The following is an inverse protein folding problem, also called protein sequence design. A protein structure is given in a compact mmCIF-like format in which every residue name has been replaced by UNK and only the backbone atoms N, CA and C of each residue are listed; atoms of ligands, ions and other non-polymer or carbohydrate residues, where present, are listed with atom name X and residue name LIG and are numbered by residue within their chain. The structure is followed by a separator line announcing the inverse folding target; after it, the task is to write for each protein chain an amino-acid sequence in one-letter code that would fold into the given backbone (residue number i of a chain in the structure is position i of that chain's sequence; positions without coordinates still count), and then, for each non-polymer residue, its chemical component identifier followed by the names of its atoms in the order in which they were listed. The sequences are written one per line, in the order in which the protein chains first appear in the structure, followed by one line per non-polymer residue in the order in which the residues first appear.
data_IF_859217604401
#
_entry.id   IF_859217604401
#
_cell.length_a   1.000
_cell.length_b   1.000
_cell.length_c   1.000
_cell.angle_alpha   90.00
_cell.angle_beta   90.00
_cell.angle_gamma   90.00
#
_symmetry.space_group_name_H-M   'P 1'
#
loop_
_entity.id
_entity.type
_entity.pdbx_description
1 polymer ?
#
# COMPACT_ATOMS: atom_id res chain seq x y z
N UNK A 1 37.26 18.84 -7.20
CA UNK A 1 36.88 17.11 -7.28
C UNK A 1 37.17 16.38 -5.87
N UNK A 2 36.08 16.12 -5.36
CA UNK A 2 35.75 15.19 -4.26
C UNK A 2 34.04 15.87 -3.83
N UNK A 3 32.86 14.36 -4.85
CA UNK A 3 31.92 14.58 -4.30
C UNK A 3 32.32 13.42 -2.93
N UNK A 4 31.34 13.98 -2.09
CA UNK A 4 31.30 12.97 -0.67
C UNK A 4 30.73 12.07 -0.72
N UNK A 5 31.88 10.71 -1.04
CA UNK A 5 31.21 9.37 -1.20
C UNK A 5 29.73 9.33 -0.28
N UNK A 6 30.13 9.46 0.75
CA UNK A 6 28.53 9.32 1.42
C UNK A 6 27.20 9.91 1.15
N UNK A 7 27.17 10.93 0.44
CA UNK A 7 25.71 11.36 0.11
C UNK A 7 25.75 10.60 -1.04
N UNK A 8 26.36 10.03 -1.76
CA UNK A 8 26.36 9.05 -3.41
C UNK A 8 25.45 7.79 -2.20
N UNK A 9 26.50 7.25 -1.49
CA UNK A 9 26.05 6.00 -0.46
C UNK A 9 24.76 5.92 0.43
N UNK A 10 24.01 7.10 0.51
CA UNK A 10 22.86 7.49 0.91
C UNK A 10 21.70 7.74 -0.71
N UNK A 11 22.46 8.00 -1.44
CA UNK A 11 21.48 8.38 -2.82
C UNK A 11 21.22 6.61 -3.75
N UNK A 12 22.34 5.76 -3.16
CA UNK A 12 22.58 4.65 -4.17
C UNK A 12 22.44 3.10 -3.95
N UNK A 13 21.68 3.28 -2.25
CA UNK A 13 21.30 2.45 -1.43
C UNK A 13 20.06 1.99 -0.35
N UNK A 14 18.99 1.51 -1.68
CA UNK A 14 18.26 0.85 -1.48
C UNK A 14 18.34 -0.39 -1.54
N UNK A 15 19.07 -0.94 -1.86
CA UNK A 15 19.64 -2.21 -3.03
C UNK A 15 19.75 -3.90 -1.73
N UNK A 16 19.25 -3.00 -0.25
CA UNK A 16 19.59 -4.55 0.76
C UNK A 16 18.13 -5.53 0.32
N UNK A 17 17.49 -5.35 -0.55
CA UNK A 17 16.49 -6.58 -1.14
C UNK A 17 17.37 -7.76 -2.31
N UNK A 18 18.66 -7.41 -2.43
CA UNK A 18 19.26 -8.54 -2.67
C UNK A 18 20.47 -9.36 -2.21
N UNK A 19 20.59 -8.80 -0.75
CA UNK A 19 22.15 -9.70 -0.09
C UNK A 19 21.13 -11.10 0.29
N UNK A 20 21.92 -11.84 -0.72
CA UNK A 20 21.57 -13.49 0.02
C UNK A 20 20.89 -13.25 0.98
N UNK A 21 20.43 -14.47 1.84
CA UNK A 21 20.11 -14.79 3.01
C UNK A 21 21.32 -15.46 3.04
N UNK A 22 22.68 -14.79 3.67
CA UNK A 22 23.88 -15.95 4.68
C UNK A 22 22.92 -16.51 5.68
N UNK A 23 22.57 -17.68 5.59
CA UNK A 23 22.31 -18.76 7.07
C UNK A 23 22.41 -17.98 7.92
N UNK A 24 21.76 -17.47 8.24
CA UNK A 24 21.66 -16.64 9.89
C UNK A 24 19.80 -17.08 10.37
N UNK A 25 19.76 -18.47 10.80
CA UNK A 25 18.72 -18.77 11.37
C UNK A 25 17.79 -18.26 11.87
N UNK A 26 16.58 -18.24 11.50
CA UNK A 26 15.23 -17.95 12.12
C UNK A 26 15.57 -18.15 13.60
N UNK A 27 14.74 -17.54 14.49
CA UNK A 27 15.98 -17.29 15.18
C UNK A 27 17.17 -16.92 15.74
N UNK A 28 17.49 -15.65 16.07
CA UNK A 28 18.60 -14.75 17.06
C UNK A 28 17.90 -15.30 18.28
N UNK A 29 18.12 -16.76 18.90
CA UNK A 29 18.65 -16.96 20.10
C UNK A 29 19.42 -15.92 20.58
N UNK A 30 18.74 -14.96 21.00
CA UNK A 30 19.94 -14.22 21.76
C UNK A 30 19.91 -14.49 23.18
N UNK A 31 20.43 -15.55 23.92
CA UNK A 31 21.06 -15.65 25.06
C UNK A 31 21.96 -14.23 25.19
N UNK A 32 22.03 -13.18 25.13
CA UNK A 32 22.49 -12.16 26.42
C UNK A 32 21.87 -10.89 25.97
N UNK A 33 21.25 -10.58 27.19
CA UNK A 33 20.89 -9.28 27.87
C UNK A 33 20.92 -8.39 27.25
N UNK A 34 20.52 -7.59 26.07
CA UNK A 34 19.97 -6.31 26.23
C UNK A 34 18.45 -6.41 26.96
N UNK A 35 18.21 -5.70 27.97
CA UNK A 35 17.33 -6.08 28.60
C UNK A 35 16.24 -4.91 27.49
N UNK A 36 15.77 -5.24 26.22
CA UNK A 36 14.54 -4.15 25.71
C UNK A 36 13.56 -3.10 27.05
N UNK A 37 14.14 -2.59 26.53
CA UNK A 37 13.92 -1.36 27.54
C UNK A 37 12.13 -1.10 27.39
N UNK A 38 11.22 -1.81 26.57
CA UNK A 38 10.17 -2.52 26.88
C UNK A 38 9.22 -3.74 27.32
N UNK A 39 10.32 -3.93 28.25
CA UNK A 39 10.09 -5.55 28.79
C UNK A 39 9.62 -6.38 27.35
N UNK A 40 8.92 -7.50 28.45
CA UNK A 40 8.32 -8.78 27.91
C UNK A 40 7.34 -8.11 26.97
N UNK A 41 7.51 -8.15 25.48
CA UNK A 41 5.96 -7.92 24.46
C UNK A 41 5.51 -8.78 24.20
N UNK A 42 4.09 -8.99 24.44
CA UNK A 42 3.58 -10.19 24.41
C UNK A 42 1.70 -9.54 23.53
N UNK A 43 1.86 -10.38 22.33
CA UNK A 43 0.43 -10.01 21.80
C UNK A 43 -1.03 -10.28 22.87
N UNK A 44 -2.17 -9.19 23.59
CA UNK A 44 -3.09 -9.50 24.03
C UNK A 44 -3.72 -10.86 23.68
N UNK A 45 -4.33 -11.36 24.97
CA UNK A 45 -4.74 -12.90 24.65
C UNK A 45 -5.88 -12.80 23.90
N UNK A 46 -6.83 -11.71 23.74
CA UNK A 46 -8.05 -11.54 22.91
C UNK A 46 -7.95 -9.89 22.07
N UNK A 47 -7.16 -9.82 20.80
CA UNK A 47 -6.68 -8.57 20.62
C UNK A 47 -8.49 -7.94 19.99
N UNK A 48 -8.19 -6.53 20.21
CA UNK A 48 -9.22 -5.99 20.14
C UNK A 48 -8.92 -5.17 18.30
N UNK A 49 -7.62 -5.83 17.92
CA UNK A 49 -7.29 -4.87 16.52
C UNK A 49 -6.74 -6.36 16.11
N UNK A 50 -6.10 -6.44 14.96
CA UNK A 50 -5.51 -7.25 13.96
C UNK A 50 -4.42 -5.71 13.07
N UNK A 51 -3.56 -6.07 12.78
CA UNK A 51 -2.27 -5.17 11.82
C UNK A 51 -2.34 -6.31 10.84
N UNK A 52 -2.70 -5.72 9.61
CA UNK A 52 -3.02 -6.52 8.12
C UNK A 52 -1.54 -6.35 7.75
N UNK A 53 -1.12 -5.26 7.22
CA UNK A 53 0.14 -4.90 7.20
C UNK A 53 0.64 -3.29 7.40
N UNK A 54 2.19 -2.80 6.57
CA UNK A 54 3.00 -2.05 7.21
C UNK A 54 3.09 -1.47 5.87
N UNK A 55 2.68 0.09 5.76
CA UNK A 55 3.41 0.75 4.58
C UNK A 55 4.50 2.13 5.17
N UNK A 56 3.97 3.19 4.42
CA UNK A 56 5.09 4.28 4.65
C UNK A 56 6.49 4.02 5.55
N UNK A 57 7.06 3.30 4.84
CA UNK A 57 8.51 3.09 5.09
C UNK A 57 8.44 2.58 6.51
N UNK A 58 8.09 2.00 7.25
CA UNK A 58 7.58 1.18 8.61
C UNK A 58 6.99 2.35 9.51
N UNK A 59 6.46 2.90 9.13
CA UNK A 59 5.80 4.41 9.98
C UNK A 59 3.97 4.35 10.02
N UNK A 60 3.99 3.38 8.64
CA UNK A 60 2.16 3.69 8.56
C UNK A 60 1.92 1.91 9.11
N UNK A 61 0.67 1.84 9.10
CA UNK A 61 -0.13 0.41 9.62
C UNK A 61 -1.34 0.02 9.46
N UNK A 62 -1.68 -0.61 8.70
CA UNK A 62 -3.12 -0.68 8.24
C UNK A 62 -3.57 -2.19 8.61
N UNK A 63 -4.82 -0.96 10.26
CA UNK A 63 -5.30 -1.99 10.76
C UNK A 63 -7.18 -2.25 10.99
N UNK A 64 -7.38 -3.51 11.49
CA UNK A 64 -8.40 -4.01 10.92
C UNK A 64 -9.25 -4.19 12.39
N UNK A 65 -10.48 -3.82 13.09
CA UNK A 65 -10.97 -3.98 14.14
C UNK A 65 -11.77 -5.30 14.05
N UNK A 66 -11.57 -5.95 15.07
CA UNK A 66 -11.96 -7.22 15.51
C UNK A 66 -13.53 -7.08 16.26
N UNK A 67 -13.73 -6.30 16.94
CA UNK A 67 -14.72 -5.76 18.20
C UNK A 67 -15.60 -5.55 16.96
N UNK A 68 -16.03 -5.46 15.94
CA UNK A 68 -17.04 -5.14 14.95
C UNK A 68 -17.52 -6.77 14.09
N UNK A 69 -18.44 -6.70 13.99
CA UNK A 69 -19.18 -8.11 13.30
C UNK A 69 -19.16 -7.90 11.59
N UNK A 70 -19.36 -6.31 11.28
CA UNK A 70 -19.21 -6.05 10.05
C UNK A 70 -18.39 -4.75 9.63
N UNK A 71 -17.11 -4.69 9.22
CA UNK A 71 -16.20 -3.59 9.57
C UNK A 71 -16.67 -3.12 7.89
N UNK A 72 -16.68 -1.32 7.42
CA UNK A 72 -16.91 -0.54 6.44
C UNK A 72 -15.81 -0.46 5.99
N UNK A 73 -15.35 -0.34 4.51
CA UNK A 73 -13.94 0.11 3.93
C UNK A 73 -13.44 1.72 4.93
N UNK A 74 -13.53 2.12 6.10
CA UNK A 74 -13.18 3.58 6.08
C UNK A 74 -11.55 3.81 6.36
N UNK A 75 -10.61 2.75 6.01
CA UNK A 75 -9.19 3.18 5.91
C UNK A 75 -8.87 3.75 7.55
N UNK A 76 -9.49 3.07 8.51
CA UNK A 76 -8.42 3.90 9.72
C UNK A 76 -7.66 3.22 9.85
N UNK A 77 -6.27 3.69 9.61
CA UNK A 77 -4.70 3.40 9.44
C UNK A 77 -4.10 3.95 10.95
N UNK A 78 -3.08 3.25 11.36
CA UNK A 78 -2.60 4.02 12.82
C UNK A 78 -0.99 4.52 11.77
N UNK A 79 -0.65 5.30 12.57
CA UNK A 79 0.69 5.81 12.19
C UNK A 79 1.44 6.45 13.34
N UNK A 80 2.95 6.00 13.51
CA UNK A 80 4.12 6.39 14.12
C UNK A 80 4.53 7.31 13.91
N UNK A 81 5.61 7.82 14.52
CA UNK A 81 6.60 8.94 14.17
C UNK A 81 7.91 7.91 13.70
N UNK A 82 8.04 8.78 12.31
CA UNK A 82 9.34 7.94 11.73
C UNK A 82 10.41 7.71 12.03
N UNK A 83 11.40 7.08 11.86
CA UNK A 83 12.39 6.59 12.79
C UNK A 83 13.73 7.94 13.25
N UNK A 84 13.79 8.95 11.71
CA UNK A 84 14.37 10.33 12.08
C UNK A 84 13.82 10.94 13.28
N UNK A 85 12.52 10.96 13.70
CA UNK A 85 12.15 11.17 15.08
C UNK A 85 12.22 10.47 16.28
N UNK A 86 12.78 9.47 16.21
CA UNK A 86 12.78 8.46 17.43
C UNK A 86 14.49 8.12 17.49
N UNK A 87 14.51 8.00 18.77
CA UNK A 87 16.04 7.89 19.16
C UNK A 87 16.74 6.25 18.84
N UNK A 88 17.21 6.07 18.68
CA UNK A 88 18.38 4.44 17.77
C UNK A 88 17.88 3.30 18.59
N UNK A 89 17.86 3.97 20.30
CA UNK A 89 17.34 2.72 21.35
C UNK A 89 16.29 2.41 21.06
N UNK A 90 14.92 3.00 20.49
CA UNK A 90 13.51 2.79 19.99
C UNK A 90 13.40 1.95 19.20
N UNK A 91 13.80 2.61 18.19
CA UNK A 91 13.60 2.13 16.58
C UNK A 91 14.21 0.39 16.59
N UNK A 92 15.47 0.33 17.09
CA UNK A 92 16.21 -0.92 17.51
C UNK A 92 15.32 -1.76 18.32
N UNK A 93 14.97 -1.50 19.54
CA UNK A 93 13.97 -1.96 20.54
C UNK A 93 12.70 -2.64 19.55
N UNK A 94 12.55 -1.89 19.22
CA UNK A 94 10.91 -2.21 18.12
C UNK A 94 10.85 -3.02 16.88
N UNK A 95 12.25 -2.89 16.70
CA UNK A 95 12.70 -3.28 15.26
C UNK A 95 12.18 -2.99 14.06
N UNK A 96 11.99 -1.43 13.80
CA UNK A 96 11.69 -0.69 13.12
C UNK A 96 12.26 -0.41 11.96
N UNK A 97 13.64 -0.94 11.85
CA UNK A 97 14.64 -0.66 11.05
C UNK A 97 13.88 -1.96 9.63
N UNK A 98 13.63 -3.24 10.36
CA UNK A 98 12.64 -4.54 9.63
C UNK A 98 11.53 -4.53 9.25
N UNK A 99 10.49 -3.67 10.14
CA UNK A 99 8.97 -3.00 9.48
C UNK A 99 9.17 -1.95 8.47
N UNK A 100 10.23 -1.44 8.23
CA UNK A 100 10.48 -0.70 6.85
C UNK A 100 10.40 -1.44 5.68
N UNK A 101 10.99 -2.69 5.82
CA UNK A 101 11.22 -3.47 4.67
C UNK A 101 10.36 -5.08 4.60
N UNK A 102 9.73 -4.81 5.90
CA UNK A 102 8.45 -5.72 5.86
C UNK A 102 7.09 -5.15 5.27
N UNK A 103 6.44 -6.04 4.41
CA UNK A 103 4.96 -5.96 3.82
C UNK A 103 4.08 -7.14 3.89
N UNK A 104 4.63 -8.34 4.28
CA UNK A 104 4.07 -9.83 4.30
C UNK A 104 3.51 -9.51 5.96
N UNK A 105 1.97 -9.51 6.54
CA UNK A 105 1.21 -9.51 7.14
C UNK A 105 2.39 -10.96 8.36
N UNK A 106 2.74 -12.11 7.99
CA UNK A 106 3.26 -13.34 8.63
C UNK A 106 4.71 -13.12 9.34
N UNK A 107 5.44 -12.34 8.39
CA UNK A 107 6.86 -11.81 9.13
C UNK A 107 6.13 -10.41 10.29
N UNK A 108 5.47 -9.54 9.69
CA UNK A 108 4.93 -8.31 10.64
C UNK A 108 4.57 -8.68 11.97
N UNK A 109 4.31 -10.51 11.84
CA UNK A 109 3.33 -10.66 13.56
C UNK A 109 4.30 -11.28 14.36
N UNK A 110 5.61 -10.91 13.71
CA UNK A 110 7.38 -11.14 14.59
C UNK A 110 7.35 -10.00 15.05
N UNK A 111 7.38 -9.23 14.28
CA UNK A 111 8.21 -7.81 15.06
C UNK A 111 7.72 -7.26 16.19
N UNK A 112 8.46 -6.76 17.37
CA UNK A 112 8.01 -6.42 18.53
C UNK A 112 6.82 -4.90 17.93
N UNK A 113 7.25 -4.12 16.94
CA UNK A 113 6.13 -2.93 16.92
C UNK A 113 4.72 -3.65 16.89
N UNK A 114 4.90 -5.03 16.27
CA UNK A 114 3.40 -5.53 16.34
C UNK A 114 2.89 -5.62 17.61
N UNK A 115 3.54 -5.97 18.49
CA UNK A 115 3.05 -6.40 19.94
C UNK A 115 2.83 -5.27 20.77
N UNK A 116 3.37 -4.19 20.19
CA UNK A 116 3.71 -2.66 20.92
C UNK A 116 1.95 -2.24 20.44
N UNK A 117 1.82 -2.48 19.36
CA UNK A 117 0.78 -1.63 18.77
C UNK A 117 -0.77 -2.03 19.33
N UNK A 118 -0.33 -3.26 18.86
CA UNK A 118 -1.57 -3.96 19.61
C UNK A 118 -1.71 -3.70 21.21
N UNK A 119 -0.98 -3.87 21.96
CA UNK A 119 -1.44 -3.34 23.46
C UNK A 119 -1.74 -1.74 23.29
N UNK A 120 -1.07 -1.21 22.81
CA UNK A 120 -1.66 0.47 22.88
C UNK A 120 -2.85 0.42 22.17
N UNK A 121 -3.15 0.16 21.16
CA UNK A 121 -4.71 0.08 20.60
C UNK A 121 -5.78 -0.63 21.57
N UNK A 122 -4.99 -1.61 22.12
CA UNK A 122 -6.33 -2.32 22.97
C UNK A 122 -6.62 -1.47 24.82
N UNK A 123 -5.61 -0.90 25.17
CA UNK A 123 -5.67 -0.30 25.57
C UNK A 123 -6.30 1.34 26.16
N UNK A 124 -6.04 1.54 24.57
CA UNK A 124 -7.24 2.66 24.37
C UNK A 124 -8.60 2.66 23.87
N UNK A 125 -8.89 1.08 23.29
CA UNK A 125 -9.68 1.06 22.57
C UNK A 125 -11.13 0.43 24.58
N UNK A 126 -9.67 0.12 24.85
CA UNK A 126 -11.06 -0.25 26.45
C UNK A 126 -11.24 0.57 27.47
N UNK A 127 -10.83 2.63 27.23
CA UNK A 127 -11.03 3.18 27.71
C UNK A 127 -12.31 3.76 26.83
N UNK A 128 -12.60 3.11 25.44
CA UNK A 128 -13.97 3.55 24.92
C UNK A 128 -15.19 3.32 25.10
N UNK A 129 -15.89 3.89 25.48
CA UNK A 129 -17.44 3.85 26.33
C UNK A 129 -17.80 2.86 25.38
N UNK A 130 -18.12 2.70 23.90
CA UNK A 130 -18.47 2.33 22.86
C UNK A 130 -17.66 2.08 21.55
N UNK A 131 -17.01 0.71 21.69
CA UNK A 131 -15.93 1.11 20.47
C UNK A 131 -16.79 1.03 18.70
N UNK A 132 -17.81 0.42 19.08
CA UNK A 132 -18.29 -0.20 17.84
C UNK A 132 -19.28 1.24 17.04
N UNK A 133 -20.21 1.94 18.11
CA UNK A 133 -20.21 2.93 17.73
C UNK A 133 -19.57 4.47 17.66
N UNK A 134 -17.85 4.10 18.51
CA UNK A 134 -17.28 5.05 18.03
C UNK A 134 -16.68 5.05 16.38
N UNK A 135 -16.39 3.59 16.34
CA UNK A 135 -15.73 3.13 14.88
C UNK A 135 -16.81 3.88 13.55
N UNK A 136 -18.37 3.43 13.88
CA UNK A 136 -19.38 3.78 12.94
C UNK A 136 -19.53 5.00 12.54
N UNK A 137 -18.85 5.87 13.60
CA UNK A 137 -19.06 7.63 13.70
C UNK A 137 -17.59 8.44 12.69
N UNK A 138 -17.00 7.41 12.15
CA UNK A 138 -15.54 7.71 11.72
C UNK A 138 -15.80 8.33 10.57
N UNK A 139 -14.65 8.67 9.52
CA UNK A 139 -14.40 9.25 8.29
C UNK A 139 -14.15 8.27 7.49
N UNK A 140 -13.96 8.30 6.18
CA UNK A 140 -13.26 7.50 5.41
C UNK A 140 -11.75 8.00 5.43
N UNK A 141 -10.41 7.34 5.84
CA UNK A 141 -9.29 7.86 5.54
C UNK A 141 -8.79 8.38 7.23
N UNK A 142 -9.43 8.46 8.24
CA UNK A 142 -9.23 8.58 9.69
C UNK A 142 -8.05 8.19 9.87
N UNK A 143 -7.11 8.87 10.69
CA UNK A 143 -5.66 8.17 11.48
C UNK A 143 -5.48 7.91 12.46
N UNK A 144 -5.65 7.24 13.07
CA UNK A 144 -5.01 7.01 14.64
C UNK A 144 -3.27 7.34 14.82
N UNK A 145 -2.94 8.35 15.25
CA UNK A 145 -1.49 8.64 15.53
C UNK A 145 -1.25 8.26 16.91
N UNK A 146 0.10 7.69 16.89
CA UNK A 146 0.79 7.73 18.15
C UNK A 146 1.70 9.00 17.86
N UNK A 147 2.02 10.26 18.96
CA UNK A 147 2.89 11.27 18.51
C UNK A 147 4.23 10.63 19.47
N UNK A 148 4.29 9.37 19.76
CA UNK A 148 5.58 9.12 20.84
C UNK A 148 5.36 7.70 21.11
N UNK A 149 6.48 7.03 21.55
CA UNK A 149 6.52 5.51 21.75
C UNK A 149 7.16 5.23 23.26
N UNK A 150 6.15 5.74 24.37
CA UNK A 150 6.56 5.55 25.50
C UNK A 150 6.81 3.80 25.86
N UNK A 151 7.71 3.60 26.73
CA UNK A 151 7.72 2.14 27.07
C UNK A 151 7.04 1.23 27.50
N UNK A 152 5.92 1.80 27.99
CA UNK A 152 4.71 1.31 28.43
C UNK A 152 3.94 1.74 27.40
N UNK A 153 3.49 0.43 26.53
CA UNK A 153 2.66 1.04 25.50
C UNK A 153 1.00 1.07 25.87
N UNK A 154 0.63 1.02 27.41
CA UNK A 154 -0.42 1.41 27.19
C UNK A 154 -0.50 3.13 27.91
N UNK A 155 0.56 3.76 28.05
CA UNK A 155 0.48 4.99 28.12
C UNK A 155 1.14 5.81 27.08
N UNK A 156 0.73 5.28 25.71
CA UNK A 156 0.87 6.00 24.57
C UNK A 156 -0.10 6.98 24.00
N UNK A 157 0.62 8.21 23.82
CA UNK A 157 -0.47 9.33 23.29
C UNK A 157 -1.38 8.84 21.74
N UNK A 158 -2.07 8.47 22.68
CA UNK A 158 -2.91 8.49 20.85
C UNK A 158 -4.18 9.70 20.29
N UNK A 159 -4.03 10.20 19.14
CA UNK A 159 -4.75 11.10 18.73
C UNK A 159 -5.49 10.72 17.45
N UNK A 160 -6.61 10.71 17.25
CA UNK A 160 -7.79 10.56 16.08
C UNK A 160 -7.59 11.69 15.54
N UNK A 161 -7.37 12.07 13.99
CA UNK A 161 -7.66 12.96 13.07
C UNK A 161 -8.41 12.27 11.51
N UNK A 162 -9.56 12.88 11.96
CA UNK A 162 -10.66 12.77 10.70
C UNK A 162 -9.95 13.67 9.55
N UNK A 163 -10.31 12.75 8.33
CA UNK A 163 -9.63 13.69 7.27
C UNK A 163 -10.48 14.08 6.28
N UNK A 164 -11.01 14.77 6.79
CA UNK A 164 -12.45 15.59 6.49
C UNK A 164 -12.31 16.31 4.83
N UNK A 165 -11.00 16.81 4.58
CA UNK A 165 -10.48 17.38 3.01
C UNK A 165 -10.61 16.34 2.20
N UNK A 166 -10.15 15.78 2.94
CA UNK A 166 -10.30 13.91 1.73
C UNK A 166 -11.68 13.63 1.27
N UNK A 167 -12.73 13.64 2.24
CA UNK A 167 -14.13 13.29 1.29
C UNK A 167 -14.42 14.27 0.76
N UNK A 168 -13.97 15.99 0.96
CA UNK A 168 -14.57 16.89 0.61
C UNK A 168 -14.05 17.10 -1.18
N UNK A 169 -12.71 15.83 -1.30
CA UNK A 169 -12.64 16.01 -2.91
C UNK A 169 -12.57 14.71 -3.56
N UNK A 170 -13.33 14.07 -3.33
CA UNK A 170 -14.14 13.18 -3.74
C UNK A 170 -15.13 13.40 -5.22
N UNK A 171 -14.67 13.10 -6.41
CA UNK A 171 -15.69 13.46 -7.19
C UNK A 171 -17.04 12.30 -7.22
N UNK A 172 -18.24 13.08 -7.81
CA UNK A 172 -19.94 12.19 -7.78
C UNK A 172 -19.54 11.88 -9.11
N UNK A 173 -20.54 10.52 -9.26
CA UNK A 173 -20.52 9.71 -10.34
C UNK A 173 -21.10 10.86 -11.51
N UNK A 174 -21.88 11.93 -11.27
CA UNK A 174 -21.95 12.17 -12.30
C UNK A 174 -21.09 13.71 -12.89
N UNK A 175 -20.05 14.02 -11.62
CA UNK A 175 -18.53 14.75 -12.09
C UNK A 175 -18.02 13.85 -12.82
N UNK A 176 -17.72 12.61 -12.61
CA UNK A 176 -16.84 11.76 -13.64
C UNK A 176 -17.69 11.80 -15.16
N UNK A 177 -19.05 11.23 -14.88
CA UNK A 177 -19.51 11.18 -16.64
C UNK A 177 -19.23 12.73 -16.98
N UNK A 178 -18.89 13.73 -16.68
CA UNK A 178 -19.19 15.15 -17.25
C UNK A 178 -17.68 15.47 -17.68
N UNK A 179 -16.79 14.97 -16.66
CA UNK A 179 -15.23 15.05 -17.18
C UNK A 179 -14.37 13.93 -17.78
N UNK A 180 -15.55 12.86 -17.79
CA UNK A 180 -14.68 11.58 -19.20
C UNK A 180 -15.48 11.53 -20.08
N UNK A 181 -16.62 12.46 -20.41
CA UNK A 181 -17.91 12.28 -21.49
C UNK A 181 -18.43 10.75 -21.65
N UNK A 182 -19.28 10.73 -22.43
CA UNK A 182 -20.38 9.51 -22.51
C UNK A 182 -20.03 8.84 -23.38
N UNK A 183 -18.85 8.35 -23.24
CA UNK A 183 -17.89 7.20 -24.61
C UNK A 183 -17.17 6.10 -23.27
N UNK A 184 -17.13 6.95 -21.77
CA UNK A 184 -16.48 6.10 -20.84
C UNK A 184 -17.78 5.84 -20.26
N UNK A 185 -18.52 4.12 -20.00
CA UNK A 185 -19.06 3.52 -19.48
C UNK A 185 -18.76 3.99 -17.92
N UNK A 186 -19.31 3.96 -17.40
CA UNK A 186 -19.39 4.51 -15.35
C UNK A 186 -20.25 2.70 -15.23
N UNK A 187 -18.98 1.78 -14.66
CA UNK A 187 -20.18 0.70 -13.79
C UNK A 187 -21.31 0.91 -12.95
N UNK A 188 -22.13 0.62 -12.35
CA UNK A 188 -22.95 0.25 -11.01
C UNK A 188 -22.54 0.79 -9.63
N UNK A 189 -23.51 1.49 -9.31
CA UNK A 189 -22.36 1.96 -8.05
C UNK A 189 -22.83 0.77 -6.28
N UNK A 190 -22.41 0.96 -5.69
CA UNK A 190 -22.43 -0.23 -4.31
C UNK A 190 -22.15 0.93 -3.35
N UNK A 191 -23.59 1.07 -2.07
CA UNK A 191 -22.73 2.09 -1.07
C UNK A 191 -21.78 1.30 -0.19
N UNK A 192 -20.60 2.33 0.02
CA UNK A 192 -19.52 1.94 0.92
C UNK A 192 -19.77 1.52 2.21
N UNK A 193 -21.57 1.66 2.93
CA UNK A 193 -21.70 0.79 4.07
C UNK A 193 -22.06 -1.29 3.76
N UNK A 194 -22.48 -0.82 1.99
CA UNK A 194 -22.66 -2.04 2.02
C UNK A 194 -21.70 -3.61 1.81
N UNK A 195 -20.40 -2.52 1.68
CA UNK A 195 -18.90 -3.60 1.80
C UNK A 195 -18.50 -3.72 3.17
N UNK A 196 -18.39 -5.11 3.39
CA UNK A 196 -17.55 -5.65 4.21
C UNK A 196 -16.10 -5.97 4.42
N UNK A 197 -14.91 -5.07 4.66
CA UNK A 197 -13.79 -5.76 4.69
C UNK A 197 -13.43 -6.76 5.65
N UNK A 198 -12.66 -8.24 4.53
CA UNK A 198 -12.32 -8.88 5.07
C UNK A 198 -10.23 -9.05 5.63
N UNK A 199 -9.30 -8.21 4.72
CA UNK A 199 -8.45 -7.68 4.65
C UNK A 199 -8.00 -6.72 4.35
N UNK A 200 -6.52 -5.80 4.42
CA UNK A 200 -6.16 -5.01 4.18
C UNK A 200 -4.87 -4.99 3.82
N UNK A 201 -4.58 -5.23 2.41
CA UNK A 201 -3.33 -6.17 2.05
C UNK A 201 -2.01 -4.61 1.22
N UNK A 202 -2.66 -3.62 0.91
CA UNK A 202 -1.77 -2.70 0.33
C UNK A 202 -2.47 -1.70 0.97
N UNK A 203 -1.52 -0.26 1.03
CA UNK A 203 -1.74 1.14 0.89
C UNK A 203 -3.73 1.31 0.04
N UNK A 204 -3.45 0.92 -1.10
CA UNK A 204 -4.94 1.23 -1.98
C UNK A 204 -5.61 0.25 -2.47
N UNK A 205 -5.45 -1.31 -1.38
CA UNK A 205 -5.81 -2.31 -1.60
C UNK A 205 -6.54 -2.90 -0.21
N UNK A 206 -8.10 -3.38 -0.32
CA UNK A 206 -8.38 -4.28 0.45
C UNK A 206 -8.79 -5.16 0.02
N UNK A 207 -8.68 -6.60 0.71
CA UNK A 207 -10.16 -7.87 0.16
C UNK A 207 -11.45 -7.52 1.03
N UNK A 208 -12.91 -7.55 0.04
CA UNK A 208 -13.90 -6.79 0.53
C UNK A 208 -15.03 -7.76 0.47
N UNK A 209 -16.06 -8.12 0.96
CA UNK A 209 -17.08 -8.99 0.27
C UNK A 209 -18.44 -7.99 0.26
N UNK A 210 -19.32 -7.92 -0.90
CA UNK A 210 -20.45 -7.57 -1.30
C UNK A 210 -21.30 -8.70 -1.62
N UNK A 211 -22.34 -9.03 -1.05
CA UNK A 211 -23.48 -9.42 -1.33
C UNK A 211 -22.62 -11.24 -1.43
N UNK A 212 -21.88 -11.64 -0.25
CA UNK A 212 -21.51 -12.72 -0.42
C UNK A 212 -20.40 -13.34 -1.90
N UNK A 213 -19.49 -12.27 -2.64
CA UNK A 213 -19.17 -12.15 -3.82
C UNK A 213 -17.34 -11.29 -3.22
N UNK A 214 -16.42 -12.15 -3.24
CA UNK A 214 -15.18 -11.31 -3.14
C UNK A 214 -14.26 -10.73 -3.90
N UNK A 215 -14.27 -9.29 -3.71
CA UNK A 215 -13.66 -8.50 -4.41
C UNK A 215 -12.18 -7.99 -4.07
N UNK A 216 -11.18 -7.43 -4.84
CA UNK A 216 -10.56 -6.18 -4.57
C UNK A 216 -11.07 -4.78 -4.40
N UNK A 217 -11.41 -4.23 -3.63
CA UNK A 217 -11.39 -2.79 -3.68
C UNK A 217 -10.34 -2.10 -3.73
N UNK A 218 -9.84 -1.05 -4.64
CA UNK A 218 -9.24 -0.10 -4.53
C UNK A 218 -9.58 1.16 -4.11
N UNK A 219 -9.04 1.46 -3.37
CA UNK A 219 -9.64 3.22 -2.46
C UNK A 219 -8.14 3.54 -1.85
N UNK A 220 -7.75 4.96 -1.96
CA UNK A 220 -6.51 5.78 -1.72
C UNK A 220 -7.27 6.80 -0.22
N UNK A 221 -6.58 6.90 0.63
CA UNK A 221 -6.45 8.04 1.20
C UNK A 221 -5.02 9.28 0.98
N UNK A 222 -4.45 9.06 0.07
CA UNK A 222 -3.69 10.20 -0.27
C UNK A 222 -3.61 10.26 -2.26
N UNK A 223 -3.88 11.15 -2.71
CA UNK A 223 -3.52 10.97 -4.19
C UNK A 223 -4.62 10.59 -4.68
N UNK A 224 -5.78 11.22 -4.34
CA UNK A 224 -6.96 10.21 -5.14
C UNK A 224 -6.78 10.73 -6.81
N UNK A 225 -6.34 11.57 -7.54
CA UNK A 225 -6.13 11.86 -8.54
C UNK A 225 -5.63 10.25 -9.30
N UNK A 226 -4.49 9.78 -9.05
CA UNK A 226 -4.25 8.47 -9.03
C UNK A 226 -5.14 7.39 -9.55
N UNK A 227 -6.44 7.10 -8.54
CA UNK A 227 -6.56 6.11 -8.34
C UNK A 227 -7.81 6.44 -9.52
N UNK A 228 -8.57 7.59 -9.67
CA UNK A 228 -9.74 8.78 -11.13
C UNK A 228 -8.72 8.13 -12.33
N UNK A 229 -7.38 8.42 -11.82
CA UNK A 229 -6.96 8.22 -13.26
C UNK A 229 -6.71 6.28 -13.77
N UNK A 230 -6.04 5.56 -13.11
CA UNK A 230 -6.08 4.21 -12.98
C UNK A 230 -7.84 3.92 -13.68
N UNK A 231 -8.65 4.09 -12.59
CA UNK A 231 -10.17 3.55 -13.01
C UNK A 231 -10.66 4.40 -14.56
N UNK A 232 -9.88 5.66 -14.65
CA UNK A 232 -9.91 5.95 -16.29
C UNK A 232 -9.64 4.99 -17.38
N UNK A 233 -8.57 4.88 -17.11
CA UNK A 233 -7.50 4.26 -18.12
C UNK A 233 -8.30 2.53 -18.08
N UNK A 234 -8.67 1.95 -16.77
CA UNK A 234 -9.08 0.48 -16.70
C UNK A 234 -10.41 0.03 -17.53
N UNK A 235 -11.38 1.63 -17.70
CA UNK A 235 -12.39 1.52 -18.09
C UNK A 235 -11.99 2.20 -19.48
N UNK A 236 -11.02 2.45 -20.28
CA UNK A 236 -11.12 2.79 -21.21
C UNK A 236 -10.09 1.31 -22.00
N UNK A 237 -9.15 0.83 -21.49
CA UNK A 237 -8.89 -0.50 -21.63
C UNK A 237 -9.88 -1.82 -21.89
N UNK A 238 -10.84 -1.31 -20.93
CA UNK A 238 -12.36 -2.31 -21.44
C UNK A 238 -12.79 -2.02 -22.47
N UNK A 239 -12.80 -1.43 -23.48
CA UNK A 239 -13.77 -1.39 -24.57
C UNK A 239 -12.96 -2.46 -25.11
N UNK A 240 -11.65 -2.93 -25.45
CA UNK A 240 -11.34 -3.92 -25.88
C UNK A 240 -10.64 -4.35 -25.22
N UNK A 241 -10.81 -5.41 -24.24
CA UNK A 241 -10.43 -6.28 -23.26
C UNK A 241 -9.26 -7.18 -23.26
N UNK A 242 -8.13 -7.45 -23.09
CA UNK A 242 -7.33 -8.39 -23.10
C UNK A 242 -7.31 -9.56 -22.14
N UNK A 243 -7.01 -10.88 -22.27
CA UNK A 243 -6.75 -11.68 -20.97
C UNK A 243 -6.11 -11.93 -20.19
N UNK A 244 -5.12 -11.23 -20.19
CA UNK A 244 -3.65 -10.99 -19.10
C UNK A 244 -3.84 -9.61 -18.74
N UNK A 245 -4.73 -8.45 -18.83
CA UNK A 245 -4.85 -7.67 -17.78
C UNK A 245 -5.99 -7.49 -16.99
N UNK A 246 -6.65 -7.10 -15.91
CA UNK A 246 -7.19 -6.90 -15.01
C UNK A 246 -8.13 -6.72 -15.54
N UNK A 247 -9.53 -7.26 -15.26
CA UNK A 247 -10.68 -7.17 -15.88
C UNK A 247 -11.45 -5.77 -15.40
N UNK A 248 -12.44 -5.30 -16.42
CA UNK A 248 -13.27 -4.18 -16.41
C UNK A 248 -13.67 -3.81 -14.45
N UNK A 249 -13.40 -2.39 -14.05
CA UNK A 249 -13.80 -2.43 -12.61
C UNK A 249 -15.23 -2.49 -12.66
N UNK A 250 -15.82 -3.40 -11.54
CA UNK A 250 -17.38 -4.12 -11.41
C UNK A 250 -17.91 -3.22 -11.06
N UNK A 251 -18.05 -2.51 -9.95
CA UNK A 251 -18.66 -1.80 -9.10
C UNK A 251 -17.90 -0.22 -8.75
N UNK A 252 -18.53 1.19 -8.69
CA UNK A 252 -18.27 2.00 -8.03
C UNK A 252 -18.46 2.15 -6.58
N UNK A 253 -17.76 2.17 -5.56
CA UNK A 253 -17.39 2.45 -4.29
C UNK A 253 -18.30 3.99 -3.87
N UNK A 254 -19.48 3.89 -3.46
CA UNK A 254 -20.00 5.46 -2.83
C UNK A 254 -20.17 6.11 -1.67
N UNK A 255 -19.61 6.81 -1.70
CA UNK A 255 -19.98 7.09 0.14
C UNK A 255 -20.64 8.57 0.14
N UNK A 256 -21.85 8.63 1.08
CA UNK A 256 -22.29 9.65 1.28
C UNK A 256 -21.77 10.68 1.82
N UNK A 257 -21.48 12.36 1.41
CA UNK A 257 -20.58 13.80 1.89
C UNK A 257 -21.90 13.76 3.06
N UNK A 258 -21.24 13.70 4.03
CA UNK A 258 -21.86 14.59 5.44
C UNK A 258 -22.16 15.87 5.06
N UNK A 259 -21.41 16.89 4.01
CA UNK A 259 -21.11 18.13 3.56
C UNK A 259 -22.02 17.87 2.36
N UNK A 260 -23.57 18.22 2.18
CA UNK A 260 -24.26 18.38 1.16
C UNK A 260 -25.03 17.24 0.05
N UNK A 261 -24.51 15.90 1.07
CA UNK A 261 -25.81 14.95 0.72
C UNK A 261 -25.22 14.48 -0.97
N UNK A 262 -24.45 14.72 -1.39
CA UNK A 262 -23.71 14.27 -2.98
C UNK A 262 -22.76 12.97 -2.24
N UNK A 263 -23.09 11.86 -3.27
CA UNK A 263 -22.31 10.75 -3.13
C UNK A 263 -20.92 10.43 -4.01
N UNK A 264 -20.14 10.90 -3.03
CA UNK A 264 -18.50 10.67 -3.55
C UNK A 264 -17.95 9.24 -3.91
N UNK A 265 -17.28 9.43 -5.20
CA UNK A 265 -16.66 7.68 -5.64
C UNK A 265 -15.26 8.10 -4.47
N UNK A 266 -15.35 6.89 -3.61
CA UNK A 266 -14.12 6.46 -2.70
C UNK A 266 -13.23 5.49 -3.77
N UNK A 267 -13.86 4.86 -3.71
CA UNK A 267 -13.24 3.75 -4.67
C UNK A 267 -13.98 2.99 -5.77
N UNK A 268 -13.12 1.88 -6.22
CA UNK A 268 -13.92 0.91 -6.83
C UNK A 268 -13.54 -0.88 -6.75
N UNK A 269 -14.47 -1.30 -7.14
CA UNK A 269 -14.10 -2.81 -7.00
C UNK A 269 -13.48 -3.44 -8.24
N UNK A 270 -12.38 -4.11 -8.37
CA UNK A 270 -11.93 -4.89 -9.36
C UNK A 270 -11.99 -6.83 -8.98
N UNK A 271 -12.01 -7.65 -9.78
CA UNK A 271 -11.85 -9.23 -9.56
C UNK A 271 -10.92 -9.40 -8.50
N UNK A 272 -10.90 -10.11 -7.82
CA UNK A 272 -9.70 -10.86 -6.43
C UNK A 272 -9.24 -11.76 -7.71
N UNK A 273 -7.89 -12.07 -7.58
CA UNK A 273 -7.09 -12.99 -8.08
C UNK A 273 -6.44 -13.61 -6.79
N UNK A 274 -6.97 -14.78 -6.32
CA UNK A 274 -6.35 -15.70 -4.78
C UNK A 274 -4.93 -15.98 -4.97
N UNK A 275 -4.56 -16.26 -6.18
CA UNK A 275 -2.77 -16.84 -6.38
C UNK A 275 -2.29 -15.75 -5.97
N UNK A 276 -2.59 -14.49 -6.01
CA UNK A 276 -1.26 -13.43 -5.33
C UNK A 276 -0.35 -13.17 -6.49
N UNK A 277 0.54 -12.71 -6.05
CA UNK A 277 1.96 -11.81 -6.72
C UNK A 277 2.49 -12.89 -7.46
N UNK A 278 3.28 -12.78 -8.67
CA UNK A 278 4.33 -13.50 -9.15
C UNK A 278 5.68 -12.94 -8.23
N UNK A 279 5.53 -12.17 -7.78
CA UNK A 279 6.61 -11.96 -6.63
C UNK A 279 6.94 -12.73 -5.82
N UNK A 280 5.52 -12.73 -5.22
CA UNK A 280 5.61 -14.07 -3.56
C UNK A 280 5.62 -14.99 -4.18
N UNK A 281 4.86 -15.72 -5.09
CA UNK A 281 5.15 -17.11 -5.87
C UNK A 281 6.41 -17.97 -6.28
N UNK A 282 6.64 -16.66 -7.41
CA UNK A 282 7.92 -17.60 -7.76
C UNK A 282 9.06 -18.07 -7.29
N UNK A 283 9.56 -17.08 -6.31
CA UNK A 283 10.74 -17.83 -4.93
C UNK A 283 9.94 -19.14 -4.34
N UNK A 284 8.87 -19.21 -4.04
CA UNK A 284 8.38 -20.49 -3.70
C UNK A 284 8.58 -21.43 -4.86
N UNK A 285 7.66 -21.70 -5.97
CA UNK A 285 7.76 -22.17 -7.47
C UNK A 285 9.53 -22.80 -7.36
N UNK A 286 10.21 -21.52 -6.97
CA UNK A 286 11.76 -22.08 -7.30
C UNK A 286 12.29 -22.96 -6.64
N UNK A 287 12.22 -22.83 -4.36
CA UNK A 287 12.12 -23.44 -3.40
C UNK A 287 11.81 -24.61 -3.91
N UNK A 288 10.42 -24.80 -4.20
CA UNK A 288 9.87 -26.46 -4.26
C UNK A 288 10.51 -27.03 -5.02
N UNK A 289 11.23 -26.41 -6.18
CA UNK A 289 11.05 -26.83 -7.56
C UNK A 289 10.47 -26.97 -8.17
N UNK A 290 9.10 -26.26 -8.06
CA UNK A 290 8.27 -26.57 -9.11
C UNK A 290 7.98 -25.79 -10.60
N UNK A 291 9.01 -24.60 -10.68
CA UNK A 291 8.80 -23.87 -11.29
C UNK A 291 9.50 -24.53 -12.63
N UNK A 292 8.88 -24.73 -14.14
CA UNK A 292 9.10 -25.04 -15.31
C UNK A 292 9.64 -23.71 -16.41
N UNK A 293 10.14 -24.07 -17.13
CA UNK A 293 10.61 -23.26 -17.69
C UNK A 293 9.61 -23.10 -19.06
N UNK A 294 8.58 -23.88 -19.10
CA UNK A 294 7.47 -23.39 -19.95
C UNK A 294 6.32 -22.78 -19.16
N UNK A 295 6.30 -22.55 -17.97
CA UNK A 295 5.31 -21.33 -17.52
C UNK A 295 6.41 -20.34 -17.59
N UNK A 296 7.83 -20.16 -17.55
CA UNK A 296 8.44 -19.05 -17.58
C UNK A 296 8.10 -17.98 -18.94
N UNK A 297 8.45 -19.11 -19.96
CA UNK A 297 7.70 -18.68 -21.54
C UNK A 297 6.72 -18.41 -21.65
N UNK A 298 5.44 -18.85 -20.71
CA UNK A 298 4.29 -18.75 -21.06
C UNK A 298 3.59 -17.47 -20.48
N UNK A 299 4.49 -17.22 -19.40
CA UNK A 299 4.19 -15.77 -18.53
C UNK A 299 4.71 -14.67 -19.46
N UNK A 300 6.25 -15.01 -20.07
CA UNK A 300 6.99 -14.16 -20.47
C UNK A 300 5.83 -13.61 -22.02
N UNK A 301 5.46 -14.56 -22.48
CA UNK A 301 4.72 -14.74 -23.61
C UNK A 301 3.56 -13.42 -23.06
N UNK A 302 2.70 -13.83 -22.56
CA UNK A 302 1.74 -13.65 -22.23
C UNK A 302 1.66 -11.60 -21.58
N UNK A 303 3.26 -11.69 -20.96
CA UNK A 303 3.18 -9.67 -20.50
C UNK A 303 3.61 -9.34 -21.60
N UNK A 304 4.16 -10.03 -22.68
CA UNK A 304 4.45 -9.07 -23.89
C UNK A 304 3.36 -8.90 -24.68
N UNK A 305 2.33 -9.89 -25.21
CA UNK A 305 0.85 -9.68 -25.56
C UNK A 305 0.33 -8.86 -24.79
N UNK A 306 -0.07 -8.64 -23.63
CA UNK A 306 -0.74 -7.40 -22.71
C UNK A 306 0.05 -6.05 -23.16
N UNK A 307 1.43 -6.25 -22.66
CA UNK A 307 2.22 -4.96 -22.76
C UNK A 307 1.74 -4.01 -24.79
N UNK A 308 2.11 -5.18 -25.42
CA UNK A 308 1.82 -4.47 -26.87
C UNK A 308 0.49 -4.01 -26.95
N UNK A 309 -0.67 -4.82 -26.55
CA UNK A 309 -2.11 -4.16 -26.59
C UNK A 309 -2.22 -2.89 -26.00
N UNK A 310 -1.46 -2.73 -24.55
CA UNK A 310 -1.60 -1.02 -23.92
C UNK A 310 -1.17 -0.37 -25.25
N UNK A 311 0.03 -0.40 -25.62
CA UNK A 311 1.20 0.32 -26.30
C UNK A 311 0.06 0.07 -28.01
N UNK A 312 -0.32 -0.13 -28.07
CA UNK A 312 -0.94 -0.83 -29.63
C UNK A 312 -1.57 1.11 -29.67
N UNK A 313 -1.85 1.57 -31.06
CA UNK A 313 -2.18 2.65 -31.90
C UNK A 313 -3.77 2.52 -31.78
N UNK A 314 -3.94 1.77 -30.98
CA UNK A 314 -5.84 2.36 -30.41
C UNK A 314 -5.78 2.87 -29.16
N UNK A 315 -4.90 2.57 -27.84
CA UNK A 315 -4.38 3.29 -26.69
C UNK A 315 -4.18 4.34 -26.98
N UNK A 316 -2.65 3.83 -27.09
CA UNK A 316 -1.05 4.73 -27.23
C UNK A 316 -1.44 5.11 -25.78
N UNK A 317 -1.48 3.90 -24.96
CA UNK A 317 -1.02 4.31 -23.25
C UNK A 317 0.53 3.68 -22.96
N UNK A 318 0.73 4.12 -22.42
CA UNK A 318 1.86 3.33 -21.48
C UNK A 318 1.69 2.77 -20.18
N UNK A 319 2.69 1.95 -19.94
CA UNK A 319 2.83 1.31 -17.95
C UNK A 319 3.81 1.51 -17.64
N UNK A 320 3.33 2.06 -16.85
CA UNK A 320 4.82 2.64 -15.96
C UNK A 320 5.64 1.82 -15.33
N UNK A 321 5.19 1.24 -14.02
CA UNK A 321 5.01 0.64 -12.80
C UNK A 321 5.51 -1.07 -13.73
N UNK A 322 5.81 -1.68 -14.19
CA UNK A 322 6.56 -3.31 -14.71
C UNK A 322 7.21 -3.60 -13.64
N UNK A 323 6.85 -4.16 -12.73
CA UNK A 323 7.66 -4.91 -11.51
C UNK A 323 6.17 -6.71 -11.39
N UNK A 324 7.34 -7.47 -10.65
CA UNK A 324 6.83 -8.91 -10.29
C UNK A 324 5.49 -8.38 -9.42
N UNK A 325 5.35 -7.57 -8.46
CA UNK A 325 4.25 -7.35 -7.65
C UNK A 325 3.16 -6.57 -8.28
N UNK A 326 3.19 -6.19 -9.27
CA UNK A 326 1.57 -5.43 -10.61
C UNK A 326 1.46 -7.05 -11.12
N UNK A 327 1.77 -8.04 -10.99
CA UNK A 327 1.83 -9.47 -11.89
C UNK A 327 1.15 -9.86 -11.27
N UNK A 328 -0.65 -10.25 -11.31
CA UNK A 328 -0.99 -11.48 -10.29
C UNK A 328 -0.97 -12.79 -10.92
N UNK A 329 -1.49 -13.60 -10.37
CA UNK A 329 -1.84 -15.02 -10.97
C UNK A 329 -3.38 -15.15 -10.82
N UNK A 330 -4.02 -16.01 -12.13
CA UNK A 330 -5.01 -16.28 -11.79
C UNK A 330 -5.40 -17.64 -11.39
N UNK A 331 -6.44 -18.41 -11.68
CA UNK A 331 -6.75 -19.56 -10.82
C UNK A 331 -6.33 -20.83 -11.98
N UNK A 332 -6.12 -20.43 -13.31
CA UNK A 332 -5.39 -21.25 -14.17
C UNK A 332 -4.11 -20.93 -14.74
N UNK A 333 -3.50 -20.40 -13.23
CA UNK A 333 -1.61 -20.16 -13.29
C UNK A 333 -1.46 -19.07 -14.57
N UNK A 334 -2.13 -18.15 -15.30
CA UNK A 334 -1.78 -17.14 -16.03
C UNK A 334 -1.98 -16.07 -15.50
N UNK A 335 -0.98 -15.06 -15.89
CA UNK A 335 -0.82 -13.84 -15.42
C UNK A 335 -1.71 -12.77 -15.87
N UNK A 336 -2.51 -12.02 -14.58
CA UNK A 336 -2.88 -10.95 -14.58
C UNK A 336 -2.62 -9.19 -14.69
N UNK A 337 -2.04 -8.56 -15.38
CA UNK A 337 -1.34 -7.12 -15.46
C UNK A 337 -2.25 -6.47 -14.20
N UNK A 338 -2.22 -5.37 -13.05
CA UNK A 338 -2.62 -4.63 -12.33
C UNK A 338 -2.36 -3.40 -11.83
N UNK A 339 -2.38 -2.61 -10.86
CA UNK A 339 -2.02 -1.23 -10.82
C UNK A 339 -1.46 -0.42 -11.97
N UNK A 340 -2.74 0.27 -12.70
CA UNK A 340 -2.25 0.93 -13.86
C UNK A 340 -2.50 2.29 -12.96
N UNK A 341 -1.89 2.90 -11.78
CA UNK A 341 -1.43 4.20 -11.28
C UNK A 341 -0.16 4.54 -11.77
N UNK A 342 -0.31 5.81 -12.09
CA UNK A 342 0.87 6.78 -12.87
C UNK A 342 1.91 7.09 -12.21
N UNK A 343 1.86 6.90 -11.04
CA UNK A 343 2.62 7.73 -9.89
C UNK A 343 4.28 7.67 -10.05
N UNK A 344 4.71 7.22 -11.27
CA UNK A 344 6.18 7.20 -11.34
C UNK A 344 6.54 5.98 -11.09
N UNK A 345 8.44 5.90 -11.75
CA UNK A 345 8.84 4.59 -11.41
C UNK A 345 9.45 4.89 -10.21
N UNK A 346 9.74 3.78 -9.36
CA UNK A 346 11.06 3.68 -8.00
C UNK A 346 12.01 3.65 -9.07
N UNK A 347 13.43 4.13 -8.74
CA UNK A 347 14.47 4.51 -8.86
C UNK A 347 15.40 2.96 -9.71
N UNK A 348 14.93 1.93 -8.86
CA UNK A 348 15.63 0.41 -8.93
C UNK A 348 14.69 -0.12 -10.37
N UNK A 349 13.55 0.35 -10.50
CA UNK A 349 12.94 -0.51 -11.81
C UNK A 349 12.88 0.46 -12.47
N UNK A 350 13.15 1.89 -12.95
CA UNK A 350 13.00 2.61 -13.83
C UNK A 350 14.05 2.74 -14.82
N UNK A 351 14.11 2.73 -15.83
CA UNK A 351 15.03 2.70 -17.34
C UNK A 351 15.95 4.35 -16.88
N UNK A 352 17.44 4.23 -17.50
CA UNK A 352 18.11 4.59 -16.73
C UNK A 352 17.73 6.09 -17.01
N UNK A 353 17.14 6.55 -18.59
CA UNK A 353 16.46 7.75 -19.72
C UNK A 353 15.75 8.44 -18.28
N UNK A 354 15.01 7.65 -17.27
CA UNK A 354 14.01 8.05 -16.50
C UNK A 354 14.78 8.22 -14.89
N UNK A 355 15.78 7.37 -14.72
CA UNK A 355 16.87 7.87 -13.77
C UNK A 355 17.60 8.90 -13.58
N UNK A 356 18.05 9.48 -14.70
CA UNK A 356 18.94 10.43 -15.11
C UNK A 356 17.78 11.85 -14.75
N UNK A 357 17.06 11.55 -15.10
CA UNK A 357 15.90 12.89 -14.98
C UNK A 357 15.45 13.27 -13.45
N UNK A 358 15.44 11.69 -12.94
CA UNK A 358 14.62 12.08 -11.06
C UNK A 358 15.80 12.19 -10.48
N UNK A 359 16.83 11.93 -11.02
CA UNK A 359 18.41 12.63 -10.08
C UNK A 359 18.80 13.44 -10.47
N UNK A 360 18.69 13.93 -11.70
CA UNK A 360 18.88 15.50 -11.60
C UNK A 360 17.71 16.54 -11.02
N UNK A 361 16.06 15.83 -11.03
CA UNK A 361 15.34 16.66 -10.20
C UNK A 361 15.66 16.66 -8.54
N UNK A 362 15.91 15.62 -7.62
CA UNK A 362 16.16 15.49 -6.75
C UNK A 362 17.15 16.43 -5.93
N UNK A 363 18.70 16.32 -7.35
CA UNK A 363 19.61 17.13 -6.77
C UNK A 363 19.33 18.71 -6.99
N UNK A 364 18.27 18.81 -7.96
CA UNK A 364 17.94 20.30 -7.97
C UNK A 364 17.31 20.43 -6.99
N UNK A 365 16.42 19.67 -6.51
CA UNK A 365 15.56 20.19 -5.18
C UNK A 365 16.38 20.16 -3.82
N UNK A 366 17.54 19.29 -3.69
CA UNK A 366 18.15 19.18 -2.57
C UNK A 366 18.72 20.45 -1.92
N UNK A 367 17.97 20.72 -0.63
CA UNK A 367 18.88 21.55 0.09
C UNK A 367 19.99 21.43 0.57
N UNK A 368 20.75 20.36 0.87
CA UNK A 368 22.13 19.99 0.83
C UNK A 368 23.31 19.78 -0.27
N UNK A 369 22.79 20.68 -0.87
CA UNK A 369 23.48 21.06 -2.27
C UNK A 369 23.64 22.17 -2.48
N UNK A 370 24.54 22.95 -2.70
CA UNK A 370 25.19 24.07 -3.01
C UNK A 370 24.66 24.84 -3.95
N UNK A 371 24.06 26.06 -4.08
CA UNK A 371 23.28 26.79 -4.94
C UNK A 371 24.33 27.04 -6.00
N UNK A 372 25.43 27.38 -5.99
CA UNK A 372 25.93 27.33 -7.53
C UNK A 372 26.27 25.74 -8.53
N UNK A 373 25.93 24.53 -7.72
CA UNK A 373 25.58 23.21 -8.51
C UNK A 373 24.31 23.23 -9.16
N UNK A 374 23.07 23.89 -8.28
CA UNK A 374 21.55 24.06 -8.49
C UNK A 374 21.56 24.81 -9.87
N UNK A 375 22.23 26.32 -10.12
CA UNK A 375 22.12 26.92 -11.08
C UNK A 375 22.73 26.17 -12.20
N UNK A 376 23.89 24.99 -12.49
CA UNK A 376 24.47 24.06 -13.44
C UNK A 376 22.85 23.41 -13.43
N UNK A 377 22.48 22.87 -13.11
CA UNK A 377 21.69 21.77 -13.00
C UNK A 377 20.71 22.09 -13.70
N UNK A 378 20.15 23.27 -13.30
CA UNK A 378 19.07 23.95 -13.84
C UNK A 378 18.94 24.58 -15.63
N UNK A 379 19.98 24.45 -16.16
CA UNK A 379 20.77 25.03 -17.59
C UNK A 379 20.58 24.07 -18.39
N UNK A 380 19.68 22.59 -18.46
CA UNK A 380 20.11 21.91 -19.38
C UNK A 380 18.66 21.86 -20.25
#
# INVERSE_FOLDING_TARGET
MNINLGIIDLIAHPTAGFLLPSHSTLRHDTSDSQASQFGDLSPPESPRWRIDCSGGLGSHYLVYPLFMTRVPPLRIDVFIPTSDNLSSDICESLDLGLAFHTRDPERLKHLRIHDYLLQALQAWTDRLPNPGEWYDSQIFGTRIILDDLPKDPATAPIKVAPMHFLEASFHSVASLRDLWGPEVLLPDTVDFRDIHVKQQIQDSISIVEVGGVVYAMKAVTNFIKFMYHELHILLTLSKHPHPNIISRPVKLVTKRSPFGGTHGVVGFLIEYHSAGSIRDVLPKRRIDKTLKLEDQIRWAQQLTSAVSHIFSSRFGLYYPDLRCENILLSQDDNIIMVDFEQRGVWCEFSAPEVNAIEYIRILAKSDKIDEQWKAIMCLG
#
